data_IF_806238925654
#
_entry.id   IF_806238925654
#
_cell.length_a   1.000
_cell.length_b   1.000
_cell.length_c   1.000
_cell.angle_alpha   90.00
_cell.angle_beta   90.00
_cell.angle_gamma   90.00
#
_symmetry.space_group_name_H-M   'P 1'
#
loop_
_entity.id
_entity.type
_entity.pdbx_description
1 polymer ?
#
# COMPACT_ATOMS: atom_id res chain seq x y z
N UNK A 1 -27.71 16.78 39.14
CA UNK A 1 -28.14 15.93 37.92
C UNK A 1 -27.20 16.68 36.61
N UNK A 2 -26.02 15.88 35.89
CA UNK A 2 -25.02 16.20 35.08
C UNK A 2 -25.97 16.51 33.72
N UNK A 3 -25.31 17.13 32.91
CA UNK A 3 -26.15 17.35 31.95
C UNK A 3 -26.01 16.51 31.01
N UNK A 4 -24.87 15.15 31.09
CA UNK A 4 -25.11 14.13 30.35
C UNK A 4 -26.43 12.92 31.09
N UNK A 5 -26.77 13.10 32.55
CA UNK A 5 -27.64 12.21 32.73
C UNK A 5 -29.18 12.92 32.12
N UNK A 6 -29.19 14.29 31.88
CA UNK A 6 -30.37 15.00 31.31
C UNK A 6 -30.45 14.56 29.92
N UNK A 7 -29.52 14.74 28.90
CA UNK A 7 -29.47 13.84 27.57
C UNK A 7 -29.80 12.61 27.50
N UNK A 8 -29.10 11.64 29.00
CA UNK A 8 -29.61 10.43 28.66
C UNK A 8 -30.92 10.43 28.73
N UNK A 9 -31.46 10.69 30.19
CA UNK A 9 -33.45 10.48 30.62
C UNK A 9 -34.29 10.91 28.97
N UNK A 10 -33.47 11.85 28.60
CA UNK A 10 -34.42 12.71 27.24
C UNK A 10 -34.12 11.77 25.91
N UNK A 11 -32.84 10.69 26.02
CA UNK A 11 -32.99 9.56 24.79
C UNK A 11 -33.51 8.67 25.30
N UNK A 12 -34.05 8.25 26.32
CA UNK A 12 -34.97 7.32 26.71
C UNK A 12 -36.18 7.27 26.77
N UNK A 13 -36.67 8.66 26.90
CA UNK A 13 -37.49 9.01 26.98
C UNK A 13 -38.52 8.93 25.26
N UNK A 14 -38.09 9.34 24.34
CA UNK A 14 -37.44 9.22 22.73
C UNK A 14 -37.67 8.04 22.84
N UNK A 15 -37.07 6.69 23.30
CA UNK A 15 -37.10 5.43 22.71
C UNK A 15 -38.19 4.85 23.19
N UNK A 16 -38.74 5.19 24.81
CA UNK A 16 -39.81 4.64 24.83
C UNK A 16 -41.34 5.22 24.34
N UNK A 17 -41.09 7.10 23.76
CA UNK A 17 -42.22 7.08 23.04
C UNK A 17 -41.96 6.91 21.73
N UNK A 18 -41.17 5.99 20.93
CA UNK A 18 -41.35 5.86 20.03
C UNK A 18 -41.64 4.04 19.52
N UNK A 19 -41.42 3.45 20.71
CA UNK A 19 -41.64 1.99 21.12
C UNK A 19 -43.27 2.29 21.08
N UNK A 20 -44.05 3.00 21.91
CA UNK A 20 -45.35 2.73 22.27
C UNK A 20 -46.06 3.61 20.75
N UNK A 21 -45.36 4.37 20.16
CA UNK A 21 -46.05 5.09 19.32
C UNK A 21 -45.24 4.88 17.73
N UNK A 22 -45.12 3.28 17.41
CA UNK A 22 -44.16 2.96 16.06
C UNK A 22 -44.85 3.95 14.83
N UNK A 23 -46.20 3.67 14.59
CA UNK A 23 -46.99 4.52 13.73
C UNK A 23 -46.99 5.58 13.41
N UNK A 24 -47.35 6.17 14.47
CA UNK A 24 -47.17 7.85 14.04
C UNK A 24 -45.73 8.51 14.15
N UNK A 25 -44.48 7.58 14.28
CA UNK A 25 -42.79 8.02 13.98
C UNK A 25 -42.81 7.61 12.67
N UNK A 26 -43.65 6.34 12.07
CA UNK A 26 -43.56 5.98 10.91
C UNK A 26 -44.20 6.81 10.00
N UNK A 27 -45.44 7.53 10.20
CA UNK A 27 -46.15 8.22 8.91
C UNK A 27 -45.07 9.43 9.50
N UNK A 28 -44.89 10.35 10.51
CA UNK A 28 -43.95 11.47 10.45
C UNK A 28 -42.61 11.46 9.54
N UNK A 29 -42.24 10.03 9.88
CA UNK A 29 -40.54 9.62 8.91
C UNK A 29 -41.30 10.31 7.54
N UNK A 30 -42.47 9.10 6.81
CA UNK A 30 -42.90 9.51 5.79
C UNK A 30 -42.99 10.75 5.09
N UNK A 31 -44.28 11.30 5.94
CA UNK A 31 -44.37 13.13 5.59
C UNK A 31 -43.30 13.78 5.67
N UNK A 32 -42.04 13.17 6.33
CA UNK A 32 -40.31 14.30 6.23
C UNK A 32 -40.00 13.68 4.77
N UNK A 33 -39.99 12.61 4.66
CA UNK A 33 -38.97 11.77 3.27
C UNK A 33 -39.67 12.31 1.88
N UNK A 34 -41.21 12.75 2.06
CA UNK A 34 -42.20 12.94 0.68
C UNK A 34 -41.63 14.36 0.27
N UNK A 35 -41.34 14.87 1.31
CA UNK A 35 -40.78 16.92 1.06
C UNK A 35 -39.52 16.89 0.04
N UNK A 36 -40.21 17.90 -1.05
CA UNK A 36 -39.18 18.00 -2.04
C UNK A 36 -37.67 17.68 -1.45
N UNK A 37 -36.82 17.82 -2.14
CA UNK A 37 -35.19 18.04 -1.80
C UNK A 37 -34.60 17.38 -0.46
N UNK A 38 -35.81 16.88 0.49
CA UNK A 38 -35.54 15.64 1.57
C UNK A 38 -34.13 14.74 1.33
N UNK A 39 -34.44 14.05 0.14
CA UNK A 39 -33.94 12.71 -0.23
C UNK A 39 -31.95 13.30 -0.78
N UNK A 40 -32.28 14.38 -1.41
CA UNK A 40 -31.14 14.83 -2.06
C UNK A 40 -30.48 15.78 -0.66
N UNK A 41 -30.43 16.40 0.02
CA UNK A 41 -29.99 16.91 1.70
C UNK A 41 -29.70 15.68 2.16
N UNK A 42 -30.43 14.76 2.27
CA UNK A 42 -30.35 13.47 3.04
C UNK A 42 -28.52 12.94 2.26
N UNK A 43 -28.73 12.95 0.79
CA UNK A 43 -27.81 12.35 0.04
C UNK A 43 -26.38 12.90 0.59
N UNK A 44 -26.44 14.16 -0.03
CA UNK A 44 -25.12 15.22 0.40
C UNK A 44 -25.01 15.23 1.58
N UNK A 45 -26.08 14.95 2.73
CA UNK A 45 -25.66 15.17 3.91
C UNK A 45 -24.43 13.80 4.17
N UNK A 46 -25.11 12.50 3.67
CA UNK A 46 -24.84 11.21 3.69
C UNK A 46 -23.17 11.23 3.08
N UNK A 47 -22.97 11.99 2.22
CA UNK A 47 -21.76 12.17 1.12
C UNK A 47 -20.69 12.94 1.66
N UNK A 48 -21.25 14.22 2.59
CA UNK A 48 -20.04 14.63 3.41
C UNK A 48 -19.78 13.81 4.56
N UNK A 49 -20.54 12.67 5.77
CA UNK A 49 -20.32 12.31 6.27
C UNK A 49 -19.23 11.11 6.20
N UNK A 50 -19.38 10.76 4.82
CA UNK A 50 -18.76 9.79 4.34
C UNK A 50 -17.45 10.28 3.69
N UNK A 51 -17.21 10.87 3.45
CA UNK A 51 -16.22 11.96 3.24
C UNK A 51 -15.04 12.65 4.30
N UNK A 52 -15.72 13.00 5.26
CA UNK A 52 -15.17 13.30 6.65
C UNK A 52 -14.79 11.93 7.19
N UNK A 53 -15.24 10.93 7.18
CA UNK A 53 -15.44 9.90 7.79
C UNK A 53 -14.84 8.35 6.73
N UNK A 54 -13.95 8.84 6.17
CA UNK A 54 -13.61 7.87 4.69
C UNK A 54 -13.28 6.32 5.78
N UNK A 55 -12.64 6.68 6.27
CA UNK A 55 -11.49 5.59 7.15
C UNK A 55 -12.39 4.52 7.92
N UNK A 56 -13.23 5.81 8.67
CA UNK A 56 -14.17 4.75 9.62
C UNK A 56 -15.03 4.10 9.49
N UNK A 57 -15.67 4.72 8.04
CA UNK A 57 -16.50 3.61 6.88
C UNK A 57 -16.31 2.45 6.77
N UNK A 58 -14.76 2.76 6.11
CA UNK A 58 -14.26 1.56 5.16
C UNK A 58 -13.36 0.56 6.24
N UNK A 59 -12.73 0.52 7.24
CA UNK A 59 -12.75 0.15 8.65
C UNK A 59 -14.18 -1.04 9.55
N UNK A 60 -15.02 -0.37 9.36
CA UNK A 60 -16.48 -0.70 9.63
C UNK A 60 -16.99 -1.86 8.58
N UNK A 61 -16.39 -1.42 7.51
CA UNK A 61 -16.98 -2.65 6.08
C UNK A 61 -16.37 -3.64 6.65
N UNK A 62 -14.91 -3.46 6.47
CA UNK A 62 -13.68 -4.10 6.78
C UNK A 62 -14.27 -5.44 7.70
N UNK A 63 -14.11 -4.79 8.66
CA UNK A 63 -14.92 -5.60 9.86
C UNK A 63 -16.20 -6.35 9.63
N UNK A 64 -17.08 -6.17 9.30
CA UNK A 64 -18.50 -6.86 8.59
C UNK A 64 -17.67 -7.94 7.51
N UNK A 65 -16.93 -7.65 6.67
CA UNK A 65 -16.71 -8.46 5.69
C UNK A 65 -15.73 -9.54 6.68
N UNK A 66 -15.03 -9.11 7.64
CA UNK A 66 -14.31 -10.53 8.52
C UNK A 66 -15.49 -11.36 9.36
N UNK A 67 -16.67 -10.77 10.08
CA UNK A 67 -17.37 -11.13 10.97
C UNK A 67 -18.77 -12.00 10.24
N UNK A 68 -18.89 -11.60 8.83
CA UNK A 68 -20.12 -12.27 8.07
C UNK A 68 -19.34 -12.28 6.86
N UNK A 69 -18.29 -13.50 6.85
CA UNK A 69 -17.43 -13.32 5.20
C UNK A 69 -18.78 -13.79 4.03
N UNK A 70 -19.78 -15.19 4.30
CA UNK A 70 -21.16 -15.69 3.45
C UNK A 70 -22.16 -14.50 2.92
N UNK A 71 -22.52 -13.71 4.17
CA UNK A 71 -23.28 -12.80 3.70
C UNK A 71 -22.60 -11.77 3.00
N UNK A 72 -21.34 -11.21 2.91
CA UNK A 72 -20.72 -10.59 2.40
C UNK A 72 -20.11 -10.63 0.66
N UNK A 73 -20.04 -11.88 0.48
CA UNK A 73 -20.36 -12.72 -0.49
C UNK A 73 -21.61 -13.11 -1.74
N UNK A 74 -22.80 -13.40 -0.54
CA UNK A 74 -23.58 -13.28 -1.19
C UNK A 74 -24.31 -12.20 -1.91
N UNK A 75 -24.00 -11.43 -1.14
CA UNK A 75 -24.60 -9.86 -1.59
C UNK A 75 -23.93 -9.33 -2.27
N UNK A 76 -22.59 -9.35 -2.39
CA UNK A 76 -21.48 -9.24 -3.65
C UNK A 76 -21.66 -10.11 -4.99
N UNK A 77 -22.04 -11.36 -5.11
CA UNK A 77 -23.11 -12.25 -5.72
C UNK A 77 -24.06 -11.68 -6.57
N UNK A 78 -24.98 -11.52 -5.74
CA UNK A 78 -26.34 -10.95 -5.99
C UNK A 78 -26.29 -9.48 -7.00
N UNK A 79 -25.17 -8.66 -6.44
CA UNK A 79 -25.16 -7.35 -7.12
C UNK A 79 -24.50 -7.26 -8.45
N UNK A 80 -23.73 -8.51 -8.72
CA UNK A 80 -22.92 -8.89 -10.13
C UNK A 80 -23.56 -9.46 -11.01
N UNK A 81 -24.61 -10.49 -10.35
CA UNK A 81 -25.52 -10.87 -11.10
C UNK A 81 -26.52 -9.83 -11.79
N UNK A 82 -27.26 -9.19 -10.97
CA UNK A 82 -28.00 -8.05 -11.21
C UNK A 82 -27.47 -6.67 -12.55
N UNK A 83 -25.56 -6.71 -12.14
CA UNK A 83 -25.72 -5.69 -12.87
C UNK A 83 -24.41 -5.98 -13.89
N UNK A 84 -24.56 -7.94 -14.57
CA UNK A 84 -23.81 -8.40 -15.28
C UNK A 84 -23.31 -7.62 -16.19
N UNK A 85 -24.28 -7.00 -17.19
CA UNK A 85 -24.70 -6.54 -18.37
C UNK A 85 -23.61 -5.16 -18.49
N UNK A 86 -23.36 -4.09 -17.06
CA UNK A 86 -23.01 -2.74 -17.11
C UNK A 86 -21.49 -3.16 -16.88
N UNK A 87 -21.32 -3.81 -15.96
CA UNK A 87 -20.17 -4.83 -15.37
C UNK A 87 -19.05 -5.11 -16.27
N UNK A 88 -19.87 -5.79 -17.49
CA UNK A 88 -19.18 -6.21 -18.44
C UNK A 88 -18.88 -5.13 -19.97
N UNK A 89 -19.84 -4.57 -19.78
CA UNK A 89 -19.81 -3.26 -20.88
C UNK A 89 -18.30 -2.43 -20.81
N UNK A 90 -18.57 -2.12 -18.92
CA UNK A 90 -17.04 -1.00 -18.22
C UNK A 90 -15.93 -1.69 -18.48
N UNK A 91 -15.85 -2.80 -18.72
CA UNK A 91 -14.78 -3.93 -18.65
C UNK A 91 -14.32 -4.14 -20.23
N UNK A 92 -15.26 -4.22 -20.96
CA UNK A 92 -15.16 -3.90 -22.90
C UNK A 92 -14.43 -2.28 -23.09
N UNK A 93 -15.05 -1.12 -22.74
CA UNK A 93 -14.54 0.46 -22.72
C UNK A 93 -13.08 0.35 -22.31
N UNK A 94 -12.92 -0.61 -21.19
CA UNK A 94 -11.46 -0.23 -20.65
C UNK A 94 -10.26 -0.99 -21.52
N UNK A 95 -10.97 -2.11 -22.15
CA UNK A 95 -10.20 -2.73 -23.04
C UNK A 95 -10.07 -2.41 -24.14
N UNK A 96 -10.89 -1.48 -24.90
CA UNK A 96 -11.21 -0.23 -26.16
C UNK A 96 -9.89 1.01 -25.55
N UNK A 97 -10.63 1.47 -24.56
CA UNK A 97 -9.87 2.61 -24.23
C UNK A 97 -8.00 2.70 -24.19
N UNK A 98 -7.45 1.45 -23.32
CA UNK A 98 -6.36 0.87 -23.24
C UNK A 98 -6.03 0.08 -23.32
N UNK A 99 -5.87 -0.90 -24.56
CA UNK A 99 -5.49 -2.44 -24.90
C UNK A 99 -4.00 -2.83 -24.93
N UNK A 100 -3.30 -1.51 -25.44
CA UNK A 100 -1.86 -1.98 -25.18
C UNK A 100 -1.26 -1.75 -23.55
N UNK A 101 -2.10 -1.22 -22.62
CA UNK A 101 -1.76 -1.33 -21.10
C UNK A 101 -2.42 -2.12 -20.90
N UNK A 102 -2.80 -2.79 -21.02
CA UNK A 102 -3.55 -3.99 -20.60
C UNK A 102 -2.95 -5.38 -20.96
N UNK A 103 -2.31 -5.21 -22.42
CA UNK A 103 -1.58 -6.35 -23.37
C UNK A 103 -0.11 -6.17 -22.13
N UNK A 104 0.62 -4.90 -22.05
CA UNK A 104 1.90 -5.07 -21.11
C UNK A 104 1.81 -5.36 -20.19
N UNK A 105 0.54 -5.10 -19.05
CA UNK A 105 0.36 -5.65 -18.25
C UNK A 105 0.26 -7.35 -18.10
N UNK A 106 -0.27 -8.21 -19.16
CA UNK A 106 -0.16 -9.14 -19.50
C UNK A 106 1.02 -10.25 -19.68
N UNK A 107 1.78 -9.24 -20.55
CA UNK A 107 3.15 -9.49 -20.92
C UNK A 107 4.26 -9.56 -20.00
N UNK A 108 4.21 -8.59 -18.99
CA UNK A 108 4.98 -8.31 -17.78
C UNK A 108 4.36 -9.40 -16.81
N UNK A 109 3.09 -9.39 -16.80
CA UNK A 109 3.15 -11.39 -15.59
C UNK A 109 3.31 -12.29 -16.29
N UNK A 110 3.13 -12.26 -17.58
CA UNK A 110 3.42 -13.77 -18.56
C UNK A 110 5.26 -13.92 -18.55
N UNK A 111 6.24 -12.68 -18.50
CA UNK A 111 7.67 -12.61 -18.53
C UNK A 111 7.99 -12.91 -16.95
N UNK A 112 7.53 -12.67 -16.39
CA UNK A 112 7.55 -12.60 -14.90
C UNK A 112 7.77 -14.30 -14.42
N UNK A 113 6.25 -15.08 -14.56
CA UNK A 113 5.87 -15.67 -14.74
C UNK A 113 6.71 -17.24 -15.28
N UNK A 114 6.90 -17.18 -16.23
CA UNK A 114 8.45 -17.85 -17.11
C UNK A 114 9.46 -17.40 -16.41
N UNK A 115 10.05 -16.43 -16.18
CA UNK A 115 11.36 -16.45 -15.84
C UNK A 115 11.43 -17.24 -14.15
N UNK A 116 10.21 -17.42 -13.19
CA UNK A 116 9.87 -18.17 -12.09
C UNK A 116 9.88 -19.40 -12.50
N UNK A 117 9.35 -20.18 -13.47
CA UNK A 117 9.28 -21.40 -13.85
C UNK A 117 10.60 -21.78 -14.30
N UNK A 118 11.45 -20.78 -15.17
CA UNK A 118 12.75 -21.35 -15.78
C UNK A 118 13.84 -21.65 -14.21
N UNK A 119 13.86 -20.36 -13.61
CA UNK A 119 14.43 -20.57 -12.12
C UNK A 119 14.35 -21.63 -11.39
N UNK A 120 12.96 -22.35 -11.29
CA UNK A 120 12.72 -23.12 -10.61
C UNK A 120 12.69 -24.98 -11.42
N UNK A 121 13.03 -24.91 -12.24
CA UNK A 121 13.32 -26.03 -13.52
C UNK A 121 14.50 -26.04 -13.57
N UNK A 122 15.44 -24.91 -13.57
CA UNK A 122 17.27 -25.28 -13.80
C UNK A 122 17.53 -24.17 -12.44
N UNK A 123 17.52 -24.43 -11.47
CA UNK A 123 18.85 -23.58 -10.31
C UNK A 123 20.18 -23.13 -10.54
N UNK A 124 20.72 -24.60 -11.62
CA UNK A 124 21.75 -24.26 -11.75
C UNK A 124 21.86 -23.50 -12.76
N UNK A 125 21.14 -23.03 -13.39
CA UNK A 125 21.28 -22.45 -14.56
C UNK A 125 21.33 -20.61 -14.51
N UNK A 126 20.39 -20.59 -13.18
CA UNK A 126 19.86 -19.44 -12.67
C UNK A 126 21.42 -19.18 -12.03
N UNK A 127 22.07 -20.19 -11.25
CA UNK A 127 23.03 -19.88 -10.48
C UNK A 127 24.07 -19.36 -11.57
N UNK A 128 24.53 -20.32 -12.77
CA UNK A 128 25.37 -19.63 -13.58
C UNK A 128 25.08 -18.17 -14.24
N UNK A 129 23.90 -18.09 -14.53
CA UNK A 129 23.87 -16.34 -15.11
C UNK A 129 23.98 -15.32 -14.17
N UNK A 130 23.17 -15.83 -13.26
CA UNK A 130 23.93 -14.73 -12.03
C UNK A 130 25.54 -14.31 -11.75
N UNK A 131 26.08 -15.38 -11.69
CA UNK A 131 27.67 -15.34 -11.34
C UNK A 131 28.53 -14.63 -12.33
N UNK A 132 27.85 -15.06 -14.03
CA UNK A 132 28.49 -14.64 -15.03
C UNK A 132 28.02 -13.18 -15.75
N UNK A 133 27.11 -13.00 -14.33
CA UNK A 133 26.48 -11.20 -14.60
C UNK A 133 27.37 -10.14 -13.44
N UNK A 134 27.73 -11.15 -12.76
CA UNK A 134 28.29 -10.14 -11.54
C UNK A 134 30.07 -10.30 -11.70
N UNK A 135 30.80 -8.59 -11.48
CA UNK A 135 31.71 -8.59 -12.10
C UNK A 135 32.99 -9.62 -11.23
N UNK A 136 34.05 -10.28 -11.55
CA UNK A 136 34.88 -11.39 -11.07
C UNK A 136 35.99 -10.46 -10.39
N UNK A 137 36.06 -9.13 -10.77
CA UNK A 137 37.05 -8.38 -9.91
C UNK A 137 36.62 -8.16 -8.55
N UNK A 138 35.39 -8.82 -7.96
CA UNK A 138 34.90 -8.62 -6.30
C UNK A 138 34.85 -9.67 -5.74
N UNK A 139 35.63 -9.35 -4.41
CA UNK A 139 35.58 -10.30 -3.55
C UNK A 139 34.84 -11.27 -3.37
N UNK A 140 35.64 -12.58 -2.99
CA UNK A 140 34.17 -13.68 -3.05
C UNK A 140 32.98 -13.05 -2.03
N UNK A 141 32.96 -12.71 -1.32
CA UNK A 141 31.68 -13.00 -0.15
C UNK A 141 30.87 -11.50 -0.96
N UNK A 142 31.24 -11.01 -1.30
CA UNK A 142 30.67 -9.86 -1.61
C UNK A 142 30.14 -10.58 -2.92
N UNK A 143 30.14 -10.93 -3.54
CA UNK A 143 29.85 -12.22 -4.76
C UNK A 143 29.09 -12.54 -4.16
N UNK A 144 28.88 -13.30 -3.59
CA UNK A 144 28.16 -14.89 -2.89
C UNK A 144 26.86 -13.98 -2.63
N UNK A 145 26.88 -12.71 -1.59
CA UNK A 145 25.52 -11.87 -1.11
C UNK A 145 24.96 -11.41 -2.21
N UNK A 146 25.45 -11.00 -3.16
CA UNK A 146 24.74 -10.49 -4.23
C UNK A 146 24.53 -11.18 -5.27
N UNK A 147 24.90 -12.36 -5.12
CA UNK A 147 23.87 -13.40 -5.77
C UNK A 147 23.01 -14.47 -5.23
N UNK A 148 22.97 -14.37 -4.05
CA UNK A 148 22.14 -14.74 -3.29
C UNK A 148 20.37 -13.66 -3.62
N UNK A 149 21.03 -12.66 -2.83
CA UNK A 149 19.72 -11.53 -2.79
C UNK A 149 19.58 -11.53 -4.72
N UNK A 150 20.28 -11.75 -5.86
CA UNK A 150 20.11 -11.70 -7.31
C UNK A 150 18.21 -12.88 -7.42
N UNK A 151 18.80 -13.92 -6.89
CA UNK A 151 18.85 -15.43 -7.00
C UNK A 151 17.23 -15.08 -5.78
N UNK A 152 17.13 -14.47 -5.08
CA UNK A 152 15.66 -14.56 -4.15
C UNK A 152 15.00 -13.50 -5.03
N UNK A 153 15.42 -12.65 -5.39
CA UNK A 153 14.59 -11.50 -6.46
C UNK A 153 14.32 -12.42 -7.23
N UNK A 154 14.86 -12.87 -8.67
CA UNK A 154 14.19 -14.38 -9.51
C UNK A 154 13.19 -14.81 -9.02
N UNK A 155 13.23 -15.32 -7.90
CA UNK A 155 11.71 -16.61 -7.52
C UNK A 155 11.13 -15.62 -7.16
N UNK A 156 10.96 -14.49 -6.38
CA UNK A 156 10.34 -13.69 -5.99
C UNK A 156 9.12 -12.58 -7.12
N UNK A 157 10.08 -12.83 -8.28
CA UNK A 157 9.51 -12.57 -9.46
C UNK A 157 9.82 -11.06 -9.43
N UNK A 158 10.14 -10.34 -8.75
CA UNK A 158 11.27 -9.30 -8.83
C UNK A 158 11.79 -8.52 -9.96
N UNK A 159 12.73 -9.73 -10.14
CA UNK A 159 13.85 -9.36 -10.72
C UNK A 159 13.13 -10.31 -12.14
N UNK A 160 13.39 -10.14 -13.46
CA UNK A 160 13.43 -11.16 -14.53
C UNK A 160 14.56 -11.42 -14.95
N UNK A 161 14.84 -13.05 -15.42
CA UNK A 161 16.34 -13.80 -15.48
C UNK A 161 17.08 -13.27 -16.92
N UNK A 162 16.16 -12.33 -17.70
CA UNK A 162 16.69 -11.86 -19.21
C UNK A 162 17.06 -10.35 -18.78
N UNK A 163 17.11 -9.88 -17.64
CA UNK A 163 17.38 -8.23 -16.64
C UNK A 163 18.72 -8.60 -15.72
N UNK A 164 19.36 -10.18 -15.18
CA UNK A 164 20.02 -10.07 -14.49
C UNK A 164 21.45 -9.43 -14.49
N UNK A 165 21.89 -9.24 -15.56
CA UNK A 165 22.64 -8.52 -16.16
C UNK A 165 22.62 -6.74 -15.89
N UNK A 166 21.45 -6.71 -16.29
CA UNK A 166 21.01 -4.66 -15.90
C UNK A 166 20.91 -4.21 -14.46
N UNK A 167 20.34 -5.20 -13.58
CA UNK A 167 20.16 -5.22 -11.84
C UNK A 167 21.81 -5.34 -11.42
N UNK A 168 22.28 -5.82 -12.17
CA UNK A 168 23.73 -6.31 -11.09
C UNK A 168 24.02 -4.22 -10.43
N UNK A 169 24.23 -3.48 -10.87
CA UNK A 169 24.72 -2.71 -10.83
C UNK A 169 23.83 -2.03 -9.36
N UNK A 170 22.44 -2.01 -9.78
CA UNK A 170 21.55 -1.42 -8.96
C UNK A 170 21.62 -2.31 -7.47
N UNK A 171 21.82 -3.71 -7.42
CA UNK A 171 22.22 -4.07 -6.33
C UNK A 171 23.37 -4.34 -5.95
N UNK A 172 24.55 -3.92 -6.51
CA UNK A 172 25.44 -3.19 -5.99
C UNK A 172 25.35 -2.63 -5.11
N UNK A 173 24.97 -1.10 -5.70
CA UNK A 173 24.70 0.14 -4.71
C UNK A 173 23.90 -0.02 -3.80
N UNK A 174 22.64 -0.90 -3.64
CA UNK A 174 22.28 -1.47 -2.49
C UNK A 174 23.28 -1.97 -1.30
N UNK A 175 23.48 -3.23 -1.73
CA UNK A 175 24.55 -3.84 -0.62
C UNK A 175 25.37 -2.81 -0.58
N UNK A 176 26.54 -2.28 -1.00
CA UNK A 176 27.45 -0.47 -0.78
C UNK A 176 26.30 0.47 0.30
N UNK A 177 25.47 0.68 -0.05
CA UNK A 177 24.25 1.82 0.84
C UNK A 177 24.28 0.78 1.91
N UNK A 178 24.07 -0.69 2.16
CA UNK A 178 23.84 -1.26 3.77
C UNK A 178 25.48 -1.48 4.20
N UNK A 179 25.96 -1.50 3.53
CA UNK A 179 27.59 -1.66 4.12
C UNK A 179 28.52 -0.64 4.14
N UNK A 180 28.52 0.49 3.83
CA UNK A 180 28.92 1.38 3.69
C UNK A 180 29.35 2.53 4.88
N UNK A 181 28.85 2.19 5.88
CA UNK A 181 28.99 2.44 7.28
C UNK A 181 29.89 1.96 7.98
N UNK A 182 30.84 1.25 7.55
CA UNK A 182 32.01 1.25 7.92
C UNK A 182 33.50 1.72 7.04
N UNK A 183 33.15 2.72 6.06
CA UNK A 183 34.05 3.17 5.71
C UNK A 183 34.90 4.51 6.41
N UNK A 184 35.93 4.44 6.99
CA UNK A 184 36.36 5.83 7.48
C UNK A 184 36.66 6.79 7.13
N UNK A 185 35.66 7.42 7.17
CA UNK A 185 35.96 9.32 7.05
C UNK A 185 36.60 9.78 7.34
N UNK A 186 37.91 10.22 7.43
CA UNK A 186 38.79 10.95 8.17
C UNK A 186 38.07 12.58 8.16
N UNK A 187 38.18 12.71 9.28
CA UNK A 187 37.62 14.10 10.15
C UNK A 187 38.20 15.46 9.26
N UNK A 188 39.79 15.09 9.61
CA UNK A 188 40.36 15.58 8.75
C UNK A 188 41.08 16.42 7.22
N UNK A 189 39.99 15.31 6.11
CA UNK A 189 39.86 15.36 4.85
C UNK A 189 39.36 16.43 4.64
N UNK A 190 39.88 17.58 3.53
CA UNK A 190 39.10 18.31 2.91
C UNK A 190 37.57 17.94 1.96
N UNK A 191 36.50 18.62 2.51
CA UNK A 191 35.70 17.78 1.51
C UNK A 191 35.26 18.46 0.16
N UNK A 192 35.15 17.60 -0.76
CA UNK A 192 35.29 17.55 -2.22
C UNK A 192 34.01 18.51 -2.62
N UNK A 193 34.89 19.79 -3.63
CA UNK A 193 33.99 21.02 -3.68
C UNK A 193 34.06 21.78 -2.78
N UNK A 194 35.02 22.06 -1.99
CA UNK A 194 35.03 23.13 -0.77
C UNK A 194 36.71 23.63 -0.68
N UNK A 195 36.90 25.11 -0.91
CA UNK A 195 38.53 24.96 -1.08
C UNK A 195 39.47 24.38 0.27
N UNK A 196 39.07 24.33 1.42
CA UNK A 196 39.37 23.92 2.44
C UNK A 196 38.55 23.59 3.64
N UNK A 197 37.15 23.33 3.76
CA UNK A 197 36.36 22.72 4.65
C UNK A 197 36.88 21.57 4.81
N UNK A 198 37.30 21.23 6.23
CA UNK A 198 36.98 19.67 6.46
C UNK A 198 35.66 19.38 7.61
N UNK A 199 35.42 18.24 7.22
CA UNK A 199 34.71 17.54 8.44
C UNK A 199 34.81 18.05 9.82
N UNK A 200 35.70 17.87 10.32
CA UNK A 200 35.69 18.44 11.83
C UNK A 200 35.34 19.70 11.90
N UNK A 201 35.18 20.74 10.85
CA UNK A 201 34.68 22.09 11.17
C UNK A 201 33.26 22.47 11.23
N UNK A 202 32.61 21.05 10.58
CA UNK A 202 30.96 21.17 10.55
C UNK A 202 30.32 20.04 11.83
N UNK A 203 31.43 19.64 12.57
CA UNK A 203 30.87 19.14 14.07
C UNK A 203 31.00 20.16 15.39
N UNK A 204 29.78 20.65 15.59
CA UNK A 204 29.50 21.37 16.70
C UNK A 204 29.61 20.58 18.29
N UNK A 205 29.72 21.63 19.26
CA UNK A 205 29.34 21.01 20.63
C UNK A 205 28.42 20.18 21.38
N UNK A 206 26.82 20.84 20.76
CA UNK A 206 25.76 20.25 20.38
C UNK A 206 26.35 18.53 19.65
N UNK A 207 26.51 18.27 18.93
CA UNK A 207 26.40 17.14 18.32
C UNK A 207 27.65 16.02 19.14
N UNK A 208 28.61 16.90 19.90
CA UNK A 208 29.67 15.51 21.11
C UNK A 208 28.40 14.80 21.58
N UNK A 209 29.01 13.90 21.86
CA UNK A 209 27.93 12.99 23.18
C UNK A 209 28.80 12.99 24.09
N UNK A 210 29.58 13.97 24.29
CA UNK A 210 30.04 14.37 25.77
C UNK A 210 30.50 15.69 26.00
N UNK A 211 28.75 15.91 26.35
CA UNK A 211 28.25 17.43 27.40
C UNK A 211 29.25 17.63 28.55
N UNK A 212 30.22 18.18 28.50
CA UNK A 212 30.63 18.39 30.00
C UNK A 212 30.13 19.66 30.28
N UNK A 213 29.38 19.39 31.40
CA UNK A 213 28.86 20.17 32.04
C UNK A 213 29.46 21.44 32.94
N UNK A 214 29.66 22.49 32.68
CA UNK A 214 30.31 23.76 33.60
C UNK A 214 28.91 24.21 34.19
#
# INVERSE_FOLDING_TARGET
MTDAERAAKKRERQRAYRALNPEKVRLARQRYLTKPGTRERQRAADKKYREKHRDAVIARQALYRLMHPEAAAASTKRYHDKNRVEINARYREVYRLDPDKILARQRAAYARKRSMLQANCSPEMLMKAVYAAIPPALPKFIRDEVAGEMMLAVLEGTLLMDHIRKSVAEQLRRYNRGYDTFKILSLDAPIAGTEDLRRIDMISSSDSVFQFAV
#
